data_IF_232641052007
#
_entry.id   IF_232641052007
#
_cell.length_a   1.000
_cell.length_b   1.000
_cell.length_c   1.000
_cell.angle_alpha   90.00
_cell.angle_beta   90.00
_cell.angle_gamma   90.00
#
_symmetry.space_group_name_H-M   'P 1'
#
loop_
_entity.id
_entity.type
_entity.pdbx_description
1 polymer ?
#
# COMPACT_ATOMS: atom_id res chain seq x y z
N UNK A 1 30.78 -4.96 -0.54
CA UNK A 1 30.19 -5.59 0.43
C UNK A 1 28.80 -5.79 -0.21
N UNK A 2 28.49 -7.13 -0.17
CA UNK A 2 26.54 -7.44 -0.72
C UNK A 2 26.80 -7.55 1.47
N UNK A 3 25.53 -6.43 1.65
CA UNK A 3 25.32 -6.66 3.22
C UNK A 3 24.80 -7.96 3.27
N UNK A 4 24.60 -8.29 4.52
CA UNK A 4 24.31 -10.10 4.57
C UNK A 4 22.56 -9.63 4.66
N UNK A 5 22.04 -10.65 3.89
CA UNK A 5 19.99 -10.68 3.59
C UNK A 5 19.35 -10.31 4.49
N UNK A 6 19.78 -10.74 6.13
CA UNK A 6 19.07 -10.16 6.90
C UNK A 6 18.66 -9.55 7.52
N UNK A 7 18.65 -8.40 7.25
CA UNK A 7 18.05 -6.55 7.25
C UNK A 7 17.12 -6.17 6.14
N UNK A 8 16.89 -7.61 5.43
CA UNK A 8 15.69 -7.47 4.50
C UNK A 8 14.80 -8.40 5.03
N UNK A 9 14.59 -9.33 5.54
CA UNK A 9 13.92 -10.52 5.38
C UNK A 9 12.86 -10.15 6.47
N UNK A 10 12.50 -9.78 7.58
CA UNK A 10 11.67 -9.19 8.74
C UNK A 10 10.62 -8.42 7.41
N UNK A 11 11.32 -7.37 7.00
CA UNK A 11 10.34 -6.22 6.15
C UNK A 11 9.47 -6.87 5.26
N UNK A 12 10.43 -7.79 4.18
CA UNK A 12 9.89 -8.62 3.21
C UNK A 12 8.26 -9.50 3.68
N UNK A 13 9.38 -10.21 4.73
CA UNK A 13 8.29 -11.24 5.18
C UNK A 13 6.69 -10.63 6.14
N UNK A 14 6.67 -9.44 6.44
CA UNK A 14 6.10 -8.95 7.19
C UNK A 14 4.79 -8.28 5.90
N UNK A 15 5.44 -7.51 5.28
CA UNK A 15 4.87 -7.05 4.11
C UNK A 15 4.31 -8.12 2.83
N UNK A 16 5.20 -9.03 2.75
CA UNK A 16 5.15 -10.16 1.96
C UNK A 16 3.18 -11.05 2.73
N UNK A 17 3.50 -11.31 3.99
CA UNK A 17 1.99 -11.80 4.70
C UNK A 17 0.86 -10.89 4.97
N UNK A 18 0.95 -9.30 5.02
CA UNK A 18 -0.21 -8.67 4.93
C UNK A 18 -0.31 -8.52 3.80
N UNK A 19 0.63 -8.30 2.51
CA UNK A 19 -0.08 -8.11 1.36
C UNK A 19 -0.78 -9.21 0.93
N UNK A 20 -0.37 -10.46 0.97
CA UNK A 20 -1.09 -11.69 0.56
C UNK A 20 -2.75 -11.20 1.41
N UNK A 21 -2.90 -11.55 2.42
CA UNK A 21 -3.71 -11.17 3.81
C UNK A 21 -4.88 -10.37 2.96
N UNK A 22 -4.38 -9.45 2.74
CA UNK A 22 -5.22 -8.32 2.01
C UNK A 22 -5.54 -8.74 0.49
N UNK A 23 -4.94 -9.32 -0.31
CA UNK A 23 -5.48 -9.53 -1.44
C UNK A 23 -6.83 -10.74 -1.22
N UNK A 24 -6.57 -11.82 -0.53
CA UNK A 24 -7.74 -12.44 0.17
C UNK A 24 -8.48 -12.09 0.41
N UNK A 25 -8.51 -11.04 1.40
CA UNK A 25 -9.58 -10.20 1.50
C UNK A 25 -10.19 -9.27 0.68
N UNK A 26 -9.56 -8.42 -0.35
CA UNK A 26 -10.06 -8.25 -1.84
C UNK A 26 -10.92 -8.67 -2.86
N UNK A 27 -9.74 -10.02 -2.72
CA UNK A 27 -10.99 -11.49 -3.47
C UNK A 27 -12.51 -11.60 -2.79
N UNK A 28 -12.45 -11.70 -1.65
CA UNK A 28 -13.50 -11.97 -0.87
C UNK A 28 -14.71 -11.01 -1.05
N UNK A 29 -14.39 -9.52 -1.20
CA UNK A 29 -14.57 -7.91 -1.32
C UNK A 29 -15.50 -8.24 -2.68
N UNK A 30 -14.50 -7.85 -3.97
CA UNK A 30 -14.64 -8.35 -5.10
C UNK A 30 -16.16 -9.56 -5.48
N UNK A 31 -16.21 -10.51 -4.78
CA UNK A 31 -16.87 -11.04 -5.55
C UNK A 31 -18.31 -11.06 -4.63
N UNK A 32 -18.39 -10.56 -3.54
CA UNK A 32 -19.54 -10.07 -3.19
C UNK A 32 -20.31 -8.72 -3.85
N UNK A 33 -19.35 -8.09 -3.82
CA UNK A 33 -19.95 -7.03 -4.69
C UNK A 33 -20.12 -7.30 -6.89
N UNK A 34 -19.33 -7.74 -6.72
CA UNK A 34 -19.81 -8.74 -8.38
C UNK A 34 -21.47 -9.09 -8.01
N UNK A 35 -21.78 -10.09 -7.25
CA UNK A 35 -22.93 -10.44 -7.03
C UNK A 35 -24.53 -9.29 -6.25
N UNK A 36 -23.65 -8.38 -5.96
CA UNK A 36 -24.49 -7.07 -5.91
C UNK A 36 -24.72 -6.33 -7.21
N UNK A 37 -23.38 -6.09 -7.94
CA UNK A 37 -23.58 -5.41 -9.11
C UNK A 37 -24.54 -5.45 -9.81
N UNK A 38 -24.77 -6.81 -10.35
CA UNK A 38 -26.00 -7.42 -11.04
C UNK A 38 -27.03 -6.10 -10.38
N UNK A 39 -27.70 -6.59 -8.99
CA UNK A 39 -29.18 -5.82 -8.75
C UNK A 39 -28.83 -4.23 -8.67
N UNK A 40 -27.31 -3.68 -8.40
CA UNK A 40 -27.05 -2.50 -8.60
C UNK A 40 -26.91 -1.93 -10.10
N UNK A 41 -26.78 -2.35 -11.05
CA UNK A 41 -26.71 -2.19 -12.79
C UNK A 41 -28.75 -2.25 -12.82
N UNK A 42 -29.85 -3.09 -12.16
CA UNK A 42 -30.90 -2.41 -12.84
C UNK A 42 -31.30 -1.47 -11.93
N UNK A 43 -30.80 -1.48 -10.49
CA UNK A 43 -30.97 0.26 -9.73
C UNK A 43 -30.81 1.43 -10.46
N UNK A 44 -29.64 0.86 -11.36
CA UNK A 44 -28.87 2.30 -11.89
C UNK A 44 -29.63 2.47 -13.60
N UNK A 45 -30.09 1.61 -13.75
CA UNK A 45 -31.00 1.86 -15.27
C UNK A 45 -32.82 2.57 -15.20
N UNK A 46 -32.70 2.76 -14.08
CA UNK A 46 -33.92 4.05 -13.43
C UNK A 46 -33.42 5.16 -12.41
N UNK A 47 -32.60 5.04 -11.84
CA UNK A 47 -32.11 6.44 -11.45
C UNK A 47 -30.61 6.83 -11.23
N UNK A 48 -30.01 7.98 -12.06
CA UNK A 48 -28.91 8.48 -11.73
C UNK A 48 -27.91 8.47 -10.58
N UNK A 49 -28.85 8.33 -9.28
CA UNK A 49 -27.93 8.23 -8.05
C UNK A 49 -27.22 6.76 -8.15
N UNK A 50 -28.32 5.77 -8.59
CA UNK A 50 -27.68 4.48 -8.32
C UNK A 50 -26.56 4.18 -8.99
N UNK A 51 -26.55 5.20 -10.45
CA UNK A 51 -25.73 4.88 -11.50
C UNK A 51 -24.07 5.21 -11.35
N UNK A 52 -24.34 6.14 -10.26
CA UNK A 52 -23.37 6.95 -9.80
C UNK A 52 -22.29 6.55 -8.58
N UNK A 53 -23.63 5.93 -8.15
CA UNK A 53 -22.63 5.14 -6.86
C UNK A 53 -22.21 4.08 -7.15
N UNK A 54 -22.86 3.18 -8.45
CA UNK A 54 -21.76 1.77 -8.79
C UNK A 54 -20.54 2.19 -9.76
N UNK A 55 -20.33 3.47 -10.31
CA UNK A 55 -19.31 3.81 -10.74
C UNK A 55 -18.29 4.18 -9.82
N UNK A 56 -18.81 5.16 -8.55
CA UNK A 56 -17.37 5.33 -7.68
C UNK A 56 -17.20 4.16 -7.05
N UNK A 57 -17.79 2.92 -6.96
CA UNK A 57 -17.81 1.73 -6.48
C UNK A 57 -16.80 1.36 -7.16
N UNK A 58 -16.64 0.91 -8.54
CA UNK A 58 -15.78 0.56 -9.11
C UNK A 58 -14.38 1.41 -9.43
N UNK A 59 -14.65 2.54 -8.90
CA UNK A 59 -13.26 2.84 -9.24
C UNK A 59 -12.35 2.98 -7.50
N UNK A 60 -13.02 2.96 -6.48
CA UNK A 60 -12.32 2.86 -5.38
C UNK A 60 -11.88 1.31 -5.32
N UNK A 61 -12.97 0.59 -5.66
CA UNK A 61 -11.76 -0.81 -5.67
C UNK A 61 -11.12 -1.05 -6.90
N UNK A 62 -10.94 -0.43 -7.98
CA UNK A 62 -9.71 -0.60 -8.88
C UNK A 62 -8.63 0.06 -7.99
N UNK A 63 -9.24 1.24 -7.32
CA UNK A 63 -7.89 1.76 -7.21
C UNK A 63 -7.02 1.13 -5.58
N UNK A 64 -7.94 0.35 -4.89
CA UNK A 64 -7.68 -0.11 -3.64
C UNK A 64 -6.54 -1.55 -4.49
N UNK A 65 -7.23 -2.10 -5.60
CA UNK A 65 -6.74 -3.83 -6.22
C UNK A 65 -5.00 -3.14 -6.40
N UNK A 66 -5.19 -1.87 -7.80
CA UNK A 66 -3.94 -1.86 -7.97
C UNK A 66 -2.88 -1.18 -7.06
N UNK A 67 -3.07 -0.54 -5.87
CA UNK A 67 -2.22 -0.38 -5.04
C UNK A 67 -1.67 -1.14 -4.04
N UNK A 68 -2.41 -2.53 -3.79
CA UNK A 68 -2.22 -3.46 -3.12
C UNK A 68 -1.13 -4.24 -4.47
N UNK A 69 -1.63 -4.22 -5.67
CA UNK A 69 -0.67 -4.79 -6.46
C UNK A 69 0.34 -4.43 -6.68
N UNK A 70 0.92 -3.27 -7.12
CA UNK A 70 2.10 -2.13 -6.95
C UNK A 70 2.89 -2.47 -5.90
N UNK A 71 2.50 -2.68 -3.92
CA UNK A 71 2.91 -3.18 -3.17
C UNK A 71 3.06 -4.53 -3.36
N UNK A 72 2.84 -5.08 -3.72
CA UNK A 72 3.22 -6.43 -3.93
C UNK A 72 4.53 -6.86 -5.04
N UNK A 73 4.16 -6.09 -6.14
CA UNK A 73 5.53 -6.00 -7.16
C UNK A 73 6.71 -5.28 -6.21
N UNK A 74 6.22 -3.96 -5.58
CA UNK A 74 7.24 -3.33 -4.89
C UNK A 74 8.33 -4.06 -4.01
N UNK A 75 7.27 -5.36 -3.05
CA UNK A 75 8.35 -5.61 -2.51
C UNK A 75 8.67 -7.00 -2.79
N UNK A 76 8.27 -7.19 -3.91
CA UNK A 76 9.31 -8.57 -4.46
C UNK A 76 10.52 -7.64 -5.56
N UNK A 77 11.03 -6.94 -5.95
CA UNK A 77 11.15 -6.23 -6.39
C UNK A 77 12.69 -5.55 -5.99
N UNK A 78 11.98 -4.76 -4.58
CA UNK A 78 13.16 -4.81 -3.42
C UNK A 78 13.96 -5.92 -3.64
N UNK A 79 14.29 -7.18 -3.59
CA UNK A 79 15.34 -7.99 -3.56
C UNK A 79 16.41 -7.43 -5.03
N UNK A 80 16.20 -7.10 -6.08
CA UNK A 80 16.90 -6.51 -6.94
C UNK A 80 17.03 -5.34 -7.30
N UNK A 81 16.98 -4.45 -6.51
CA UNK A 81 16.92 -2.94 -6.19
C UNK A 81 18.73 -2.83 -5.26
N UNK A 82 19.21 -1.88 -6.06
CA UNK A 82 20.41 -1.36 -5.60
C UNK A 82 20.09 -0.76 -3.96
N UNK A 83 20.92 -0.40 -3.27
CA UNK A 83 20.23 0.13 -1.84
C UNK A 83 20.16 1.56 -2.13
N UNK A 84 20.67 2.48 -2.79
CA UNK A 84 20.18 3.94 -2.73
C UNK A 84 19.26 3.81 -3.28
N UNK A 85 18.00 2.98 -4.13
CA UNK A 85 16.84 2.87 -4.42
C UNK A 85 15.65 2.12 -3.13
N UNK A 86 16.40 1.65 -2.43
CA UNK A 86 15.46 1.13 -1.43
C UNK A 86 14.54 2.18 -0.79
N UNK A 87 15.01 2.90 0.31
CA UNK A 87 13.99 4.24 0.84
C UNK A 87 13.55 4.81 -0.08
N UNK A 88 14.06 5.50 -1.91
CA UNK A 88 12.56 5.99 -2.06
C UNK A 88 11.54 4.97 -2.68
N UNK A 89 12.21 4.15 -3.32
CA UNK A 89 11.00 3.10 -3.48
C UNK A 89 9.96 2.73 -2.31
N UNK A 90 10.26 2.68 -0.91
CA UNK A 90 9.26 2.24 -0.16
C UNK A 90 8.72 3.85 0.09
N UNK A 91 9.33 5.16 0.26
CA UNK A 91 8.56 6.15 0.09
C UNK A 91 7.24 6.43 -0.83
N UNK A 92 7.79 5.80 -2.09
CA UNK A 92 6.93 6.31 -3.63
C UNK A 92 5.60 5.15 -2.96
N UNK A 93 5.69 3.77 -2.14
CA UNK A 93 4.44 2.98 -2.00
C UNK A 93 4.46 3.47 -0.78
N UNK A 94 4.68 4.04 0.06
CA UNK A 94 3.81 4.29 1.47
C UNK A 94 2.95 5.63 0.90
N UNK A 95 3.49 6.37 -0.18
CA UNK A 95 2.23 7.29 -0.33
C UNK A 95 1.40 6.67 -1.40
N UNK A 96 1.70 5.56 -2.49
CA UNK A 96 0.98 5.07 -2.92
C UNK A 96 -0.66 4.41 -2.22
N UNK A 97 0.17 3.21 -1.37
CA UNK A 97 -0.83 3.05 -0.70
C UNK A 97 -1.85 3.98 0.73
N UNK A 98 -0.57 4.91 0.76
CA UNK A 98 -1.71 6.20 1.72
C UNK A 98 -2.62 7.21 0.71
N UNK A 99 -2.36 7.66 -0.20
CA UNK A 99 -3.04 7.86 -1.12
C UNK A 99 -4.28 7.34 -1.80
N UNK A 100 -3.63 6.01 -1.72
CA UNK A 100 -5.42 4.93 -2.44
C UNK A 100 -5.71 4.84 -0.90
N UNK A 101 -5.85 4.73 0.63
CA UNK A 101 -6.17 4.78 1.62
C UNK A 101 -7.35 5.90 1.67
N UNK A 102 -6.51 7.20 1.58
CA UNK A 102 -7.15 8.34 1.32
C UNK A 102 -8.44 8.60 0.35
N UNK A 103 -8.50 8.22 -0.60
CA UNK A 103 -9.15 8.29 -1.87
C UNK A 103 -10.27 7.29 -1.36
N UNK A 104 -10.27 5.54 -0.86
CA UNK A 104 -10.78 5.12 -0.75
C UNK A 104 -12.05 5.90 0.72
N UNK A 105 -10.94 5.75 1.76
CA UNK A 105 -11.58 6.56 3.06
C UNK A 105 -12.49 7.59 3.03
N UNK A 106 -12.90 8.23 1.88
CA UNK A 106 -13.50 9.59 1.53
C UNK A 106 -14.33 9.22 1.23
N UNK A 107 -14.84 7.41 0.54
CA UNK A 107 -16.05 7.19 0.00
C UNK A 107 -16.92 6.47 0.57
N UNK A 108 -15.92 5.26 1.30
CA UNK A 108 -16.23 4.09 2.46
C UNK A 108 -16.51 5.07 3.44
N UNK A 109 -17.00 6.20 4.36
CA UNK A 109 -17.13 6.71 5.32
C UNK A 109 -18.26 6.33 5.87
N UNK A 110 -18.50 5.59 6.93
CA UNK A 110 -19.41 5.33 8.06
C UNK A 110 -20.40 6.60 7.89
N UNK A 111 -20.09 7.50 7.85
CA UNK A 111 -21.05 9.23 7.82
C UNK A 111 -21.49 8.97 6.64
N UNK A 112 -21.21 8.52 5.35
CA UNK A 112 -21.82 8.88 4.01
C UNK A 112 -22.50 7.51 3.64
N UNK A 113 -22.39 6.45 3.78
CA UNK A 113 -22.77 4.84 3.80
C UNK A 113 -24.05 4.19 4.63
N UNK A 114 -25.08 4.84 4.08
CA UNK A 114 -26.37 4.20 5.01
C UNK A 114 -26.29 3.05 4.79
N UNK A 115 -25.87 2.00 5.60
CA UNK A 115 -26.53 0.23 5.75
C UNK A 115 -27.89 -0.01 5.05
N UNK A 116 -27.66 -0.68 4.29
CA UNK A 116 -29.26 -0.85 3.23
C UNK A 116 -29.96 -1.48 4.25
N UNK A 117 -30.79 -1.77 4.23
CA UNK A 117 -31.72 -2.61 5.53
C UNK A 117 -32.11 -4.26 4.05
N UNK A 118 -31.89 -5.46 4.44
CA UNK A 118 -32.07 -6.36 3.53
C UNK A 118 -31.27 -6.53 2.58
N UNK A 119 -29.61 -5.83 2.32
CA UNK A 119 -28.63 -6.01 1.65
C UNK A 119 -27.69 -6.63 2.51
N UNK A 120 -28.00 -7.45 2.87
CA UNK A 120 -26.56 -8.04 3.45
C UNK A 120 -25.35 -8.09 3.10
N UNK A 121 -25.38 -8.75 2.20
CA UNK A 121 -24.01 -8.81 0.86
C UNK A 121 -22.92 -7.54 0.47
N UNK A 122 -24.72 -6.37 0.51
CA UNK A 122 -23.79 -5.03 -0.13
C UNK A 122 -23.33 -4.49 1.41
N UNK A 123 -23.82 -4.62 2.28
CA UNK A 123 -23.80 -4.37 4.03
C UNK A 123 -22.17 -4.83 4.06
N UNK A 124 -21.94 -6.00 3.68
CA UNK A 124 -20.86 -6.95 4.09
C UNK A 124 -19.56 -6.84 3.12
N UNK A 125 -20.15 -6.17 2.25
CA UNK A 125 -18.85 -5.48 1.25
C UNK A 125 -18.44 -3.94 1.59
N UNK A 126 -19.44 -3.65 2.07
CA UNK A 126 -19.00 -1.71 2.89
C UNK A 126 -17.62 -2.22 3.94
N UNK A 127 -18.31 -3.44 4.42
CA UNK A 127 -18.00 -3.17 5.83
C UNK A 127 -16.17 -4.02 5.62
N UNK A 128 -15.93 -4.77 4.55
CA UNK A 128 -15.17 -5.20 3.72
C UNK A 128 -14.07 -4.17 3.09
N UNK A 129 -14.19 -3.21 2.46
CA UNK A 129 -13.98 -1.73 2.05
C UNK A 129 -13.38 -1.17 3.21
N UNK A 130 -13.93 -1.11 3.93
CA UNK A 130 -13.11 -0.64 4.98
C UNK A 130 -12.10 -1.07 5.68
N UNK A 131 -12.77 -2.46 6.19
CA UNK A 131 -11.54 -3.08 6.57
C UNK A 131 -9.67 -3.32 5.53
N UNK A 132 -9.87 -3.01 4.13
CA UNK A 132 -9.21 -2.71 2.67
C UNK A 132 -8.91 -1.14 3.06
N UNK A 133 -9.33 -0.37 3.21
CA UNK A 133 -8.79 0.54 4.04
C UNK A 133 -7.76 0.96 4.90
N UNK A 134 -8.65 -0.02 6.06
CA UNK A 134 -7.30 -0.08 6.80
C UNK A 134 -6.01 -0.51 6.84
N UNK A 135 -5.92 -1.96 5.79
CA UNK A 135 -4.86 -2.26 5.34
C UNK A 135 -4.09 -1.82 4.66
N UNK A 136 -4.52 -1.09 3.73
CA UNK A 136 -3.97 0.10 2.94
C UNK A 136 -3.40 0.87 4.12
N UNK A 137 -4.04 1.66 5.04
CA UNK A 137 -3.50 2.66 5.80
C UNK A 137 -1.95 1.95 6.46
N UNK A 138 -1.96 0.39 7.11
CA UNK A 138 -1.39 -0.64 7.89
C UNK A 138 -0.34 -0.56 6.99
N UNK A 139 -0.13 -0.91 5.40
CA UNK A 139 0.89 -0.73 4.45
C UNK A 139 1.58 0.32 4.47
N UNK A 140 1.21 1.70 4.46
CA UNK A 140 1.42 2.97 4.35
C UNK A 140 2.54 3.12 5.43
N UNK A 141 1.82 2.92 6.96
CA UNK A 141 2.60 2.98 8.01
C UNK A 141 4.29 2.17 7.89
N UNK A 142 4.11 0.92 7.58
CA UNK A 142 4.90 -0.23 7.19
C UNK A 142 5.86 -0.25 6.28
N UNK A 143 5.49 0.22 5.09
CA UNK A 143 6.80 1.31 4.05
C UNK A 143 7.12 2.31 4.23
N UNK A 144 6.33 3.38 5.40
CA UNK A 144 7.28 4.63 5.92
C UNK A 144 8.00 4.04 6.69
N UNK A 145 8.09 3.27 7.76
CA UNK A 145 8.79 3.01 8.59
C UNK A 145 10.16 2.10 7.61
N UNK A 146 9.98 0.79 6.75
CA UNK A 146 11.08 0.61 6.00
C UNK A 146 11.85 1.66 5.00
N UNK A 147 10.85 2.92 5.15
CA UNK A 147 11.88 4.07 3.92
C UNK A 147 12.70 4.95 5.22
N UNK A 148 11.97 4.99 6.06
CA UNK A 148 13.03 5.39 7.44
C UNK A 148 14.07 4.55 7.72
N UNK A 149 13.96 3.23 7.73
CA UNK A 149 15.13 2.62 8.11
C UNK A 149 16.30 2.42 7.12
N UNK A 150 15.78 2.53 5.90
CA UNK A 150 16.91 2.39 4.93
C UNK A 150 17.40 3.76 4.33
N UNK A 151 16.75 4.88 5.13
CA UNK A 151 17.47 6.35 4.97
C UNK A 151 18.60 6.40 5.83
N UNK A 152 18.21 5.72 6.68
CA UNK A 152 19.03 5.92 8.06
C UNK A 152 20.30 4.87 7.74
N UNK A 153 20.55 3.58 7.36
CA UNK A 153 21.17 3.21 7.00
C UNK A 153 21.87 3.74 5.62
N UNK A 154 21.48 4.65 5.13
CA UNK A 154 22.17 5.47 3.45
C UNK A 154 22.92 6.31 4.15
N UNK A 155 22.40 7.10 4.88
CA UNK A 155 23.05 8.33 5.87
C UNK A 155 24.22 7.78 6.41
N UNK A 156 24.34 6.70 7.12
CA UNK A 156 25.06 6.17 8.44
C UNK A 156 26.72 5.71 7.85
N UNK A 157 26.17 4.98 6.57
CA UNK A 157 27.24 4.47 5.32
C UNK A 157 27.73 5.61 4.53
N UNK A 158 27.01 6.63 4.66
CA UNK A 158 27.38 7.91 4.13
C UNK A 158 28.45 8.70 4.88
N UNK A 159 27.86 9.04 6.30
CA UNK A 159 28.93 9.48 7.26
C UNK A 159 30.21 8.56 7.22
N UNK A 160 29.91 7.46 7.80
CA UNK A 160 31.59 6.42 7.96
C UNK A 160 32.29 6.92 6.43
N UNK A 161 31.59 6.61 4.99
CA UNK A 161 32.61 6.83 4.19
C UNK A 161 32.92 8.35 4.36
N UNK A 162 32.26 9.57 4.44
CA UNK A 162 33.13 10.92 4.18
C UNK A 162 34.05 10.65 5.62
N UNK A 163 33.76 10.56 6.59
CA UNK A 163 34.66 10.18 7.84
C UNK A 163 36.06 10.02 7.57
N UNK A 164 35.73 8.20 6.71
CA UNK A 164 37.23 7.46 6.54
C UNK A 164 37.38 8.31 5.14
N UNK A 165 37.06 9.23 4.39
CA UNK A 165 37.82 10.15 3.30
C UNK A 165 38.20 11.39 3.48
N UNK A 166 38.00 11.64 4.89
CA UNK A 166 38.54 12.91 5.92
C UNK A 166 39.96 12.44 6.56
N UNK A 167 39.77 11.55 7.09
CA UNK A 167 40.65 10.99 8.00
C UNK A 167 42.32 10.37 6.53
N UNK A 168 41.40 9.95 5.57
CA UNK A 168 42.30 9.21 4.28
C UNK A 168 43.23 10.29 3.68
N UNK A 169 42.49 11.46 3.81
CA UNK A 169 42.73 12.89 2.75
C UNK A 169 43.79 13.59 3.96
N UNK A 170 43.57 13.46 5.19
CA UNK A 170 44.75 14.15 6.12
C UNK A 170 46.03 13.49 6.32
N UNK A 171 46.18 12.06 5.62
CA UNK A 171 47.43 11.43 5.76
C UNK A 171 48.29 11.90 4.05
N UNK A 172 48.17 12.49 3.38
CA UNK A 172 48.53 12.72 1.83
C UNK A 172 49.19 13.82 2.05
N UNK A 173 49.73 14.32 3.00
CA UNK A 173 49.86 16.10 2.64
C UNK A 173 51.82 16.15 2.86
N UNK A 174 52.20 15.13 3.46
CA UNK A 174 53.64 15.21 3.97
C UNK A 174 54.24 13.52 3.32
N UNK A 175 54.88 13.96 1.94
CA UNK A 175 56.35 13.38 1.82
C UNK A 175 56.39 13.53 0.01
#
# INVERSE_FOLDING_TARGET
>A
MPSSPFHLLPPIIHLSITTIYTLTLSYTNITRLLDYESQAKTAAEWSDTAAERLRKTRTTQASGVVALAASLVSAFALQYLPKHQLAPTAALNAGLTGAAAWYMGRFWNEQTQVKVPFMQNFNAAVSGSEAEVMMLRRLCVSWGIAAGVWWMDANFLYLGVTALAWVGGKGRGWF
#
